data_IF_947191369031
#
_entry.id   IF_947191369031
#
_cell.length_a   1.000
_cell.length_b   1.000
_cell.length_c   1.000
_cell.angle_alpha   90.00
_cell.angle_beta   90.00
_cell.angle_gamma   90.00
#
_symmetry.space_group_name_H-M   'P 1'
#
loop_
_entity.id
_entity.type
_entity.pdbx_description
1 polymer ?
#
# COMPACT_ATOMS: atom_id res chain seq x y z
N UNK A 1 -30.90 -6.61 -4.49
CA UNK A 1 -29.15 -6.86 -4.90
C UNK A 1 -29.20 -5.43 -4.65
N UNK A 2 -28.00 -4.78 -3.41
CA UNK A 2 -27.99 -3.76 -3.08
C UNK A 2 -27.06 -2.78 -4.08
N UNK A 3 -27.68 -1.67 -4.74
CA UNK A 3 -26.77 -0.65 -4.85
C UNK A 3 -25.37 -0.39 -4.54
N UNK A 4 -24.18 -1.07 -5.45
CA UNK A 4 -23.14 -0.83 -5.20
C UNK A 4 -22.54 0.99 -5.09
N UNK A 5 -23.43 1.68 -5.59
CA UNK A 5 -23.10 3.11 -5.49
C UNK A 5 -23.60 3.94 -4.09
N UNK A 6 -24.89 3.57 -3.74
CA UNK A 6 -25.27 3.90 -2.23
C UNK A 6 -24.60 2.96 -1.20
N UNK A 7 -23.85 1.59 -1.44
CA UNK A 7 -23.18 0.91 -0.33
C UNK A 7 -21.45 1.88 -0.10
N UNK A 8 -21.49 2.55 -1.20
CA UNK A 8 -20.20 3.23 -1.35
C UNK A 8 -19.71 4.29 -0.60
N UNK A 9 -20.85 5.03 -1.23
CA UNK A 9 -21.59 6.23 -0.27
C UNK A 9 -21.92 6.45 1.17
N UNK A 10 -23.01 5.22 1.98
CA UNK A 10 -22.93 4.78 3.17
C UNK A 10 -21.85 4.59 3.82
N UNK A 11 -20.45 4.10 3.53
CA UNK A 11 -19.83 3.01 3.76
C UNK A 11 -18.41 4.60 3.92
N UNK A 12 -18.32 6.07 2.76
CA UNK A 12 -17.63 6.56 3.25
C UNK A 12 -18.26 7.81 4.17
N UNK A 13 -19.18 7.53 4.26
CA UNK A 13 -20.02 8.48 5.39
C UNK A 13 -19.35 7.92 6.71
N UNK A 14 -19.96 7.11 6.91
CA UNK A 14 -19.57 5.94 8.63
C UNK A 14 -17.84 6.59 8.36
N UNK A 15 -17.02 6.70 7.22
CA UNK A 15 -15.53 6.27 7.92
C UNK A 15 -15.24 7.86 7.82
N UNK A 16 -16.38 8.85 7.31
CA UNK A 16 -16.13 10.41 7.77
C UNK A 16 -16.12 10.57 9.19
N UNK A 17 -17.25 9.59 9.42
CA UNK A 17 -17.61 10.00 10.94
C UNK A 17 -16.71 9.07 12.16
N UNK A 18 -16.26 7.98 12.05
CA UNK A 18 -15.11 7.21 12.63
C UNK A 18 -13.73 7.02 11.92
N UNK A 19 -13.02 7.61 12.14
CA UNK A 19 -11.34 7.40 11.57
C UNK A 19 -10.80 6.22 11.82
N UNK A 20 -11.29 4.90 12.62
CA UNK A 20 -11.07 3.75 12.66
C UNK A 20 -11.45 2.89 11.75
N UNK A 21 -12.21 3.30 10.48
CA UNK A 21 -13.11 2.80 9.80
C UNK A 21 -12.59 2.98 8.15
N UNK A 22 -11.67 2.17 7.86
CA UNK A 22 -10.95 1.83 6.50
C UNK A 22 -11.61 1.28 5.25
N UNK A 23 -12.00 2.16 4.85
CA UNK A 23 -12.90 2.41 3.27
C UNK A 23 -11.89 1.75 2.42
N UNK A 24 -11.58 1.10 1.84
CA UNK A 24 -10.77 0.11 0.80
C UNK A 24 -11.62 -0.44 -0.79
N UNK A 25 -11.38 0.35 -1.90
CA UNK A 25 -12.62 -0.15 -3.05
C UNK A 25 -11.11 -0.69 -4.22
N UNK A 26 -11.47 -2.03 -4.47
CA UNK A 26 -10.92 -2.15 -5.60
C UNK A 26 -11.90 -2.36 -6.98
N UNK A 27 -11.58 -1.56 -7.51
CA UNK A 27 -11.90 -0.95 -8.78
C UNK A 27 -11.81 -2.27 -9.75
N UNK A 28 -10.81 -2.89 -9.55
CA UNK A 28 -10.32 -3.68 -10.85
C UNK A 28 -11.31 -5.45 -10.45
N UNK A 29 -11.07 -5.45 -9.73
CA UNK A 29 -12.41 -6.52 -8.90
C UNK A 29 -13.68 -6.29 -8.52
N UNK A 30 -14.27 -5.15 -8.40
CA UNK A 30 -15.10 -4.34 -7.89
C UNK A 30 -15.62 -4.74 -6.72
N UNK A 31 -14.59 -5.08 -5.55
CA UNK A 31 -14.95 -5.43 -4.37
C UNK A 31 -14.41 -4.28 -3.44
N UNK A 32 -15.57 -4.21 -2.40
CA UNK A 32 -15.37 -3.27 -1.54
C UNK A 32 -15.12 -4.06 -0.49
N UNK A 33 -13.74 -3.38 0.56
CA UNK A 33 -13.17 -3.91 1.92
C UNK A 33 -13.12 -2.82 2.84
N UNK A 34 -13.56 -3.08 4.29
CA UNK A 34 -13.48 -2.16 5.31
C UNK A 34 -12.66 -2.54 6.40
N UNK A 35 -11.80 -2.08 6.69
CA UNK A 35 -10.91 -2.01 7.52
C UNK A 35 -11.57 -1.70 9.28
N UNK A 36 -11.37 -2.64 10.33
CA UNK A 36 -12.24 -2.16 11.21
C UNK A 36 -11.74 -2.63 12.81
N UNK A 37 -12.06 -2.28 13.61
CA UNK A 37 -11.33 -2.62 14.63
C UNK A 37 -11.56 -3.35 15.72
N UNK A 38 -12.31 -4.09 15.26
CA UNK A 38 -13.20 -5.18 15.41
C UNK A 38 -14.65 -6.02 16.20
N UNK A 39 -14.82 -6.90 15.85
CA UNK A 39 -15.78 -7.50 15.92
C UNK A 39 -17.58 -6.88 16.16
N UNK A 40 -17.51 -6.14 17.12
CA UNK A 40 -18.30 -5.37 17.92
C UNK A 40 -18.65 -3.80 16.79
N UNK A 41 -17.61 -3.32 16.19
CA UNK A 41 -17.69 -2.44 15.23
C UNK A 41 -18.03 -2.70 14.00
N UNK A 42 -17.98 -4.18 13.71
CA UNK A 42 -18.51 -4.46 12.28
C UNK A 42 -20.19 -5.15 12.64
N UNK A 43 -20.46 -4.93 13.51
CA UNK A 43 -21.93 -5.38 13.80
C UNK A 43 -22.38 -4.46 14.14
N UNK A 44 -22.19 -2.95 14.52
CA UNK A 44 -22.41 -1.72 14.86
C UNK A 44 -22.83 -0.91 13.07
N UNK A 45 -21.70 -1.06 12.11
CA UNK A 45 -21.58 -0.74 11.30
C UNK A 45 -22.67 -1.82 10.33
N UNK A 46 -23.00 -2.85 10.07
CA UNK A 46 -23.70 -3.63 9.76
C UNK A 46 -25.07 -2.95 10.22
N UNK A 47 -25.70 -2.83 10.92
CA UNK A 47 -27.10 -2.16 11.87
C UNK A 47 -27.15 -1.15 11.42
N UNK A 48 -26.45 -0.03 11.12
CA UNK A 48 -26.35 0.89 10.85
C UNK A 48 -26.56 1.44 9.36
N UNK A 49 -26.19 0.51 8.74
CA UNK A 49 -26.11 0.51 7.41
C UNK A 49 -27.40 0.01 6.91
N UNK A 50 -28.45 -1.13 7.69
CA UNK A 50 -29.51 -1.51 7.58
C UNK A 50 -30.61 -0.34 7.89
N UNK A 51 -30.15 0.20 9.12
CA UNK A 51 -31.07 0.89 9.86
C UNK A 51 -31.13 2.32 9.08
N UNK A 52 -29.85 2.87 8.86
CA UNK A 52 -30.12 4.28 8.61
C UNK A 52 -30.40 4.66 7.01
N UNK A 53 -29.63 3.54 6.26
CA UNK A 53 -29.24 3.67 5.11
C UNK A 53 -30.54 2.85 3.88
N UNK A 54 -30.96 1.90 4.77
CA UNK A 54 -31.97 0.50 4.14
C UNK A 54 -31.02 0.03 3.26
N UNK A 55 -29.82 -0.69 3.85
CA UNK A 55 -29.10 -1.30 3.29
C UNK A 55 -28.75 -2.50 3.69
N UNK A 56 -29.45 -4.16 3.70
CA UNK A 56 -28.99 -5.05 3.84
C UNK A 56 -27.62 -5.55 3.34
N UNK A 57 -27.04 -5.78 4.15
CA UNK A 57 -25.41 -6.07 3.47
C UNK A 57 -24.88 -7.27 4.49
N UNK A 58 -23.94 -8.46 3.75
CA UNK A 58 -23.45 -9.34 4.84
C UNK A 58 -21.85 -9.32 4.83
N UNK A 59 -21.41 -9.63 5.71
CA UNK A 59 -19.82 -9.39 5.44
C UNK A 59 -19.32 -10.46 5.58
N UNK A 60 -18.37 -10.69 5.20
CA UNK A 60 -17.63 -12.02 5.26
C UNK A 60 -16.91 -12.12 6.71
N UNK A 61 -16.31 -13.28 6.69
CA UNK A 61 -15.18 -13.67 7.65
C UNK A 61 -14.10 -12.68 8.00
N UNK A 62 -14.13 -12.21 9.13
CA UNK A 62 -12.59 -11.10 9.49
C UNK A 62 -11.58 -11.67 8.98
N UNK A 63 -10.81 -11.01 8.23
CA UNK A 63 -9.20 -11.52 8.32
C UNK A 63 -8.53 -10.14 8.71
N UNK A 64 -7.34 -10.63 9.75
CA UNK A 64 -6.73 -9.35 10.11
C UNK A 64 -5.44 -8.91 9.08
N UNK A 65 -5.75 -7.72 9.35
CA UNK A 65 -4.95 -6.17 8.27
C UNK A 65 -3.53 -6.59 8.27
N UNK A 66 -2.58 -7.30 7.53
CA UNK A 66 -1.72 -7.41 7.40
C UNK A 66 -0.86 -6.59 6.59
N UNK A 67 0.70 -6.81 6.98
CA UNK A 67 1.52 -5.65 5.93
C UNK A 67 2.09 -6.64 5.36
N UNK A 68 3.05 -6.55 4.12
CA UNK A 68 4.57 -6.79 4.13
C UNK A 68 5.79 -5.92 4.84
N UNK A 69 7.05 -6.58 4.52
CA UNK A 69 7.96 -5.89 4.95
C UNK A 69 9.36 -6.92 3.60
N UNK A 70 10.15 -5.87 3.08
CA UNK A 70 11.51 -6.16 2.68
C UNK A 70 11.58 -7.21 3.50
N UNK A 71 12.71 -8.09 2.67
CA UNK A 71 13.71 -9.28 3.43
C UNK A 71 14.88 -9.17 3.75
N UNK A 72 15.33 -8.32 2.39
CA UNK A 72 16.76 -7.85 1.83
C UNK A 72 16.69 -7.00 0.88
N UNK A 73 17.62 -6.55 0.34
CA UNK A 73 17.61 -5.09 -0.63
C UNK A 73 17.77 -6.35 -2.30
N UNK A 74 16.45 -5.62 -3.20
CA UNK A 74 16.05 -5.71 -4.24
C UNK A 74 16.12 -4.11 -5.38
N UNK A 75 16.92 -4.46 -6.24
CA UNK A 75 16.96 -2.98 -7.17
C UNK A 75 16.72 -3.73 -8.53
N UNK A 76 15.72 -2.99 -9.56
CA UNK A 76 15.62 -2.95 -10.51
C UNK A 76 15.99 -1.59 -11.53
N UNK A 77 15.54 -1.78 -13.03
CA UNK A 77 15.97 -0.33 -13.95
C UNK A 77 15.29 -0.82 -14.91
N UNK A 78 14.77 0.11 -15.43
CA UNK A 78 13.91 0.00 -16.64
C UNK A 78 14.50 1.51 -17.72
N UNK A 79 15.66 1.04 -18.67
CA UNK A 79 15.77 2.47 -19.92
C UNK A 79 14.78 2.60 -21.10
N UNK A 80 14.44 3.94 -21.12
CA UNK A 80 13.84 4.79 -22.17
C UNK A 80 14.43 4.23 -23.47
N UNK A 81 13.24 3.97 -24.22
CA UNK A 81 13.63 2.97 -25.94
C UNK A 81 14.67 1.39 -25.77
N UNK A 82 14.69 0.68 -24.46
CA UNK A 82 15.25 0.10 -24.24
C UNK A 82 14.32 -1.70 -24.11
N UNK A 83 14.39 -3.15 -24.45
CA UNK A 83 13.90 -3.97 -23.66
C UNK A 83 12.50 -3.66 -23.56
N UNK A 84 11.99 -3.41 -24.52
CA UNK A 84 10.75 -3.29 -24.96
C UNK A 84 9.57 -2.33 -24.21
N UNK A 85 10.19 -1.19 -23.21
CA UNK A 85 9.53 -0.33 -22.44
C UNK A 85 8.75 0.11 -23.67
N UNK A 86 7.78 0.37 -22.83
CA UNK A 86 6.61 1.37 -23.72
C UNK A 86 6.83 2.74 -23.42
N UNK A 87 6.97 2.90 -22.39
CA UNK A 87 7.17 4.20 -21.90
C UNK A 87 8.26 5.28 -22.21
N UNK A 88 8.03 6.72 -22.14
CA UNK A 88 9.41 7.62 -22.51
C UNK A 88 10.20 7.82 -21.36
N UNK A 89 10.24 6.97 -20.21
CA UNK A 89 11.21 6.87 -19.54
C UNK A 89 12.40 5.76 -18.69
N UNK A 90 13.38 6.93 -18.06
CA UNK A 90 14.30 5.92 -17.61
C UNK A 90 13.90 6.00 -15.89
N UNK A 91 13.89 4.38 -15.24
CA UNK A 91 13.75 4.47 -13.93
C UNK A 91 14.25 3.70 -13.29
N UNK A 92 14.89 3.96 -12.28
CA UNK A 92 15.54 2.72 -11.73
C UNK A 92 15.54 2.72 -10.16
N UNK A 93 14.61 1.91 -9.56
CA UNK A 93 14.64 1.59 -7.78
C UNK A 93 15.39 0.43 -7.40
N UNK A 94 16.15 0.94 -6.20
CA UNK A 94 16.16 0.15 -5.03
C UNK A 94 15.30 0.09 -3.93
N UNK A 95 15.35 -1.22 -3.42
CA UNK A 95 14.17 -1.04 -1.84
C UNK A 95 15.41 -1.87 -1.25
N UNK A 96 15.38 -1.38 -0.01
CA UNK A 96 15.93 -1.52 1.20
C UNK A 96 15.74 -1.85 2.56
N UNK A 97 15.19 -2.75 3.37
CA UNK A 97 14.29 -3.38 4.37
C UNK A 97 15.31 -2.21 5.65
N UNK A 98 13.80 -1.66 6.30
CA UNK A 98 14.41 -0.56 7.24
C UNK A 98 13.29 -1.56 8.98
N UNK A 99 13.89 -0.70 9.76
CA UNK A 99 13.24 -1.07 11.12
C UNK A 99 11.81 -1.62 11.16
N UNK A 100 11.31 -2.07 11.69
CA UNK A 100 9.60 -2.42 12.08
C UNK A 100 8.96 -0.67 12.43
N UNK A 101 8.00 -0.38 11.72
CA UNK A 101 7.59 1.05 12.70
C UNK A 101 7.95 2.15 11.91
N UNK A 102 9.21 2.29 11.00
CA UNK A 102 10.01 3.38 10.19
C UNK A 102 9.20 4.02 9.43
N UNK A 103 8.17 2.74 8.74
CA UNK A 103 6.99 3.36 7.38
C UNK A 103 8.56 3.45 6.05
N UNK A 104 7.28 4.47 5.36
CA UNK A 104 8.41 4.10 3.90
C UNK A 104 9.21 5.63 4.37
N UNK A 105 10.39 5.11 3.69
CA UNK A 105 11.38 6.18 3.38
C UNK A 105 11.43 6.55 2.10
N UNK A 106 11.70 8.01 1.42
CA UNK A 106 12.28 7.67 -0.43
C UNK A 106 13.43 8.79 -0.35
N UNK A 107 14.49 8.36 -1.22
CA UNK A 107 15.49 8.69 -1.39
C UNK A 107 15.98 8.56 -2.73
N UNK A 108 17.28 9.76 -2.97
CA UNK A 108 17.51 9.97 -4.19
C UNK A 108 18.96 9.89 -4.60
N UNK A 109 19.53 9.23 -5.14
CA UNK A 109 20.79 9.02 -5.79
C UNK A 109 21.19 9.23 -6.90
N UNK A 110 20.44 10.06 -7.62
CA UNK A 110 20.66 10.63 -9.21
C UNK A 110 21.06 11.99 -8.92
N UNK A 111 21.86 12.35 -9.78
CA UNK A 111 22.70 14.21 -9.67
C UNK A 111 21.15 14.60 -9.65
N UNK A 112 21.74 15.58 -9.43
CA UNK A 112 20.38 17.58 -9.02
C UNK A 112 20.51 18.03 -10.30
N UNK A 113 19.32 17.81 -10.91
CA UNK A 113 18.93 18.58 -12.15
C UNK A 113 19.13 17.56 -13.00
N UNK A 114 19.09 16.33 -13.46
CA UNK A 114 18.90 15.29 -14.25
C UNK A 114 17.71 15.52 -14.73
N UNK A 115 16.30 15.93 -14.23
CA UNK A 115 15.41 15.84 -14.99
C UNK A 115 14.45 16.92 -13.71
N UNK A 116 13.66 17.59 -14.66
CA UNK A 116 12.54 18.47 -14.00
C UNK A 116 11.64 17.81 -12.26
N UNK A 117 12.01 18.62 -11.67
CA UNK A 117 11.15 18.07 -10.79
C UNK A 117 9.94 17.78 -10.58
N UNK A 118 8.88 18.11 -11.37
CA UNK A 118 7.45 16.96 -11.35
C UNK A 118 7.48 15.76 -11.83
N UNK A 119 8.97 15.45 -12.61
CA UNK A 119 8.74 14.27 -12.42
C UNK A 119 9.43 13.17 -11.76
N UNK A 120 10.45 13.88 -10.74
CA UNK A 120 10.63 13.31 -9.68
C UNK A 120 9.48 13.15 -8.59
N UNK A 121 8.24 14.21 -8.46
CA UNK A 121 7.05 13.92 -7.79
C UNK A 121 6.57 13.19 -8.11
N UNK A 122 6.33 12.72 -9.70
CA UNK A 122 5.14 12.08 -10.04
C UNK A 122 5.89 10.52 -9.52
N UNK A 123 7.11 9.72 -9.41
CA UNK A 123 7.86 8.95 -9.25
C UNK A 123 7.44 8.63 -7.71
N UNK A 124 7.76 9.57 -6.45
CA UNK A 124 7.20 9.43 -5.51
C UNK A 124 6.28 9.37 -5.27
N UNK A 125 5.40 9.71 -5.70
CA UNK A 125 3.55 10.19 -5.24
C UNK A 125 3.08 8.33 -6.13
N UNK A 126 3.82 7.88 -7.00
CA UNK A 126 3.43 6.62 -7.73
C UNK A 126 4.24 5.65 -6.40
N UNK A 127 5.25 5.82 -5.92
CA UNK A 127 5.87 4.86 -5.30
C UNK A 127 5.15 4.26 -3.97
N UNK A 128 4.51 5.91 -3.24
CA UNK A 128 3.85 5.70 -2.03
C UNK A 128 2.57 5.10 -2.32
N UNK A 129 1.54 5.41 -3.45
CA UNK A 129 0.50 4.92 -4.25
C UNK A 129 0.66 3.10 -4.12
N UNK A 130 1.66 2.95 -5.05
CA UNK A 130 2.00 1.06 -5.27
C UNK A 130 2.14 0.22 -4.52
N UNK A 131 3.27 1.14 -3.28
CA UNK A 131 3.34 0.35 -1.79
C UNK A 131 2.36 -0.12 -0.98
N UNK A 132 0.69 0.76 -1.65
CA UNK A 132 -0.47 0.05 -1.13
C UNK A 132 -0.66 -1.43 -1.57
N UNK A 133 -0.48 -2.14 -2.31
CA UNK A 133 -0.16 -3.70 -2.72
C UNK A 133 1.45 -3.98 -2.88
N UNK A 134 2.00 -4.95 -2.02
CA UNK A 134 2.82 -5.74 -2.54
C UNK A 134 2.68 -7.24 -3.50
N UNK A 135 3.96 -7.70 -3.33
CA UNK A 135 4.23 -9.47 -3.91
C UNK A 135 2.66 -10.20 -3.50
N UNK A 136 2.22 -9.77 -2.26
CA UNK A 136 1.57 -11.13 -1.32
C UNK A 136 0.05 -10.28 -1.61
N UNK A 137 -0.31 -8.93 -1.77
CA UNK A 137 -1.28 -8.57 -2.06
C UNK A 137 -1.52 -7.32 -0.54
N UNK A 138 -0.85 -7.08 0.02
CA UNK A 138 -0.76 -6.41 1.55
C UNK A 138 -0.13 -5.01 1.10
N UNK A 139 -0.57 -4.50 1.98
CA UNK A 139 0.36 -3.40 1.77
C UNK A 139 1.80 -2.72 2.12
N UNK A 140 2.78 -2.41 1.61
CA UNK A 140 4.40 -2.96 1.78
C UNK A 140 5.09 -1.37 2.87
N UNK A 141 5.74 -1.93 4.14
CA UNK A 141 5.77 -1.05 4.74
C UNK A 141 7.04 -0.95 5.02
N UNK A 142 7.93 -0.33 6.16
CA UNK A 142 9.31 -0.57 7.20
C UNK A 142 10.13 -1.16 5.87
N UNK A 143 10.26 0.40 4.70
CA UNK A 143 11.44 0.36 3.70
C UNK A 143 12.18 1.38 3.46
N UNK A 144 13.00 1.37 2.55
CA UNK A 144 13.95 2.79 2.07
C UNK A 144 13.55 2.83 1.00
N UNK A 145 13.19 3.37 -0.31
CA UNK A 145 13.57 3.21 -1.75
C UNK A 145 14.10 4.31 -2.05
N UNK A 146 14.72 4.02 -2.79
CA UNK A 146 15.85 4.81 -3.61
C UNK A 146 15.84 4.74 -5.01
N UNK A 147 15.74 6.25 -5.79
CA UNK A 147 15.53 6.44 -6.87
C UNK A 147 16.96 6.56 -7.49
N UNK A 148 17.87 5.10 -8.15
CA UNK A 148 19.03 5.12 -8.51
C UNK A 148 19.07 5.26 -9.77
N UNK A 149 18.51 5.57 -10.81
CA UNK A 149 18.62 5.98 -12.00
C UNK A 149 17.19 6.72 -12.56
N UNK A 150 17.50 7.62 -13.07
CA UNK A 150 16.22 8.29 -13.82
C UNK A 150 16.60 9.29 -15.19
N UNK A 151 16.34 9.37 -16.48
CA UNK A 151 16.19 9.83 -17.24
C UNK A 151 14.81 10.15 -18.17
N UNK A 152 14.90 11.23 -18.83
CA UNK A 152 13.39 11.84 -20.06
C UNK A 152 14.15 11.80 -21.33
N UNK A 153 12.87 11.55 -21.97
CA UNK A 153 12.95 11.97 -23.46
C UNK A 153 13.06 13.83 -23.94
N UNK A 154 13.80 14.92 -23.99
CA UNK A 154 13.12 16.31 -23.25
C UNK A 154 12.06 16.67 -24.68
N UNK A 155 11.46 17.80 -24.51
CA UNK A 155 10.41 17.99 -25.30
C UNK A 155 11.48 18.80 -26.84
N UNK A 156 10.51 17.77 -27.92
CA UNK A 156 11.54 18.71 -28.81
C UNK A 156 10.42 19.64 -29.42
N UNK A 157 11.31 20.49 -30.25
CA UNK A 157 10.02 21.47 -31.16
C UNK A 157 11.16 21.67 -32.39
N UNK A 158 10.70 20.58 -33.22
CA UNK A 158 11.59 21.11 -34.63
C UNK A 158 10.84 22.38 -35.16
N UNK A 159 11.23 23.24 -35.53
CA UNK A 159 10.54 24.49 -36.11
C UNK A 159 9.84 23.96 -37.56
N UNK A 160 8.73 24.00 -37.83
CA UNK A 160 7.81 23.37 -38.54
C UNK A 160 7.55 22.42 -38.76
N UNK A 161 7.64 21.38 -38.16
CA UNK A 161 7.06 20.06 -37.78
C UNK A 161 6.02 20.19 -37.09
N UNK A 162 5.24 19.18 -37.01
CA UNK A 162 3.58 18.74 -36.00
C UNK A 162 4.40 18.27 -34.43
N UNK A 163 3.76 18.70 -33.67
CA UNK A 163 3.97 18.02 -32.35
C UNK A 163 3.44 16.83 -32.41
N UNK A 164 4.27 15.83 -31.84
CA UNK A 164 4.41 14.63 -31.69
C UNK A 164 4.23 14.35 -30.44
N UNK A 165 3.17 13.64 -29.46
CA UNK A 165 3.03 12.90 -28.08
C UNK A 165 4.19 12.34 -28.02
N UNK A 166 4.10 11.39 -28.70
CA UNK A 166 5.60 10.08 -28.85
C UNK A 166 6.71 10.09 -29.22
N UNK A 167 7.63 11.99 -28.86
CA UNK A 167 8.45 12.15 -28.54
C UNK A 167 9.40 13.26 -27.51
N UNK A 168 8.56 12.65 -26.54
CA UNK A 168 8.66 13.69 -25.22
C UNK A 168 8.10 12.97 -23.72
N UNK A 169 9.10 12.84 -22.72
CA UNK A 169 8.25 12.14 -21.82
C UNK A 169 7.01 13.32 -21.18
N UNK A 170 6.46 12.90 -20.18
CA UNK A 170 5.29 13.01 -19.57
C UNK A 170 5.15 12.89 -18.36
N UNK A 171 4.39 13.33 -17.38
CA UNK A 171 4.33 12.81 -15.69
C UNK A 171 3.25 11.05 -15.68
N UNK A 172 3.04 10.71 -16.84
CA UNK A 172 2.22 9.83 -17.36
C UNK A 172 3.13 8.19 -17.43
N UNK A 173 4.46 8.96 -18.52
CA UNK A 173 5.33 8.20 -18.77
C UNK A 173 6.10 7.70 -17.29
N UNK A 174 6.19 8.17 -16.37
CA UNK A 174 6.80 7.99 -15.04
C UNK A 174 6.00 7.24 -14.23
N UNK A 175 4.39 7.88 -13.74
CA UNK A 175 3.41 6.88 -13.46
C UNK A 175 3.32 5.77 -13.82
N UNK A 176 3.17 5.66 -14.96
CA UNK A 176 3.32 4.12 -15.83
C UNK A 176 4.24 2.80 -15.59
N UNK A 177 5.32 3.65 -15.69
CA UNK A 177 6.66 3.29 -15.43
C UNK A 177 6.62 2.04 -13.95
N UNK A 178 7.03 3.38 -13.23
CA UNK A 178 7.29 3.05 -11.69
C UNK A 178 7.04 1.64 -10.60
N UNK A 179 5.76 1.59 -11.14
CA UNK A 179 4.89 0.43 -10.05
C UNK A 179 5.58 -0.92 -11.19
N UNK A 180 6.25 -0.84 -12.17
CA UNK A 180 6.52 -2.09 -12.90
C UNK A 180 8.29 -2.21 -12.23
N UNK A 181 9.01 -1.45 -12.64
CA UNK A 181 10.07 -1.32 -11.81
C UNK A 181 9.96 -2.03 -10.10
N UNK A 182 9.17 -0.81 -9.48
CA UNK A 182 9.06 -1.24 -7.98
C UNK A 182 8.94 -2.65 -7.77
N UNK A 183 7.74 -3.11 -8.63
CA UNK A 183 7.23 -4.51 -8.21
C UNK A 183 8.40 -5.54 -8.57
N UNK A 184 9.17 -5.26 -9.80
CA UNK A 184 10.47 -5.91 -9.91
C UNK A 184 11.25 -5.82 -8.85
N UNK A 185 11.54 -4.70 -8.10
CA UNK A 185 12.56 -4.48 -7.24
C UNK A 185 12.18 -5.20 -6.09
N UNK A 186 10.65 -5.31 -5.82
CA UNK A 186 9.79 -6.02 -4.42
C UNK A 186 10.32 -7.57 -4.77
N UNK A 187 10.49 -7.89 -5.73
CA UNK A 187 10.32 -9.44 -6.00
C UNK A 187 11.42 -9.87 -5.70
N UNK A 188 12.81 -9.24 -6.05
CA UNK A 188 14.39 -9.78 -5.85
C UNK A 188 14.73 -8.95 -4.28
N UNK A 189 13.93 -7.90 -3.96
CA UNK A 189 14.00 -8.26 -1.99
C UNK A 189 13.44 -9.14 -1.34
N UNK A 190 12.45 -10.06 -1.80
CA UNK A 190 11.67 -10.54 -1.41
C UNK A 190 10.88 -9.70 -0.26
N UNK A 191 9.87 -10.13 -0.11
CA UNK A 191 8.08 -9.97 1.29
C UNK A 191 8.14 -11.00 2.02
N UNK A 192 8.08 -10.71 3.57
CA UNK A 192 7.11 -11.29 4.19
C UNK A 192 6.19 -10.63 4.84
N UNK A 193 5.04 -11.66 5.12
CA UNK A 193 3.51 -11.05 5.04
C UNK A 193 3.73 -11.18 7.15
N UNK A 194 3.09 -9.99 7.70
CA UNK A 194 3.38 -9.81 8.83
C UNK A 194 1.67 -9.44 9.30
N UNK A 195 1.24 -10.12 10.63
CA UNK A 195 0.00 -10.17 10.92
C UNK A 195 0.45 -9.05 12.18
N UNK A 196 -0.33 -8.52 12.27
CA UNK A 196 -0.98 -7.33 13.59
C UNK A 196 -0.99 -8.30 15.50
N UNK A 197 -0.09 -7.73 16.07
CA UNK A 197 0.30 -8.14 17.03
C UNK A 197 0.07 -7.02 18.24
N UNK A 198 -1.45 -7.50 19.07
CA UNK A 198 -1.44 -6.82 19.93
C UNK A 198 -0.69 -6.87 21.61
N UNK A 199 -0.33 -6.14 22.08
CA UNK A 199 -0.01 -5.55 23.74
C UNK A 199 -0.82 -5.18 24.27
N UNK A 200 -1.18 -6.14 25.45
CA UNK A 200 -1.99 -5.72 26.19
C UNK A 200 -1.32 -6.39 27.87
N UNK A 201 -1.89 -6.15 28.79
CA UNK A 201 -1.95 -5.76 30.31
C UNK A 201 -2.88 -6.03 30.97
N UNK A 202 -2.87 -7.48 31.56
CA UNK A 202 -4.23 -8.14 32.14
C UNK A 202 -3.73 -8.07 33.74
N UNK A 203 -4.81 -7.61 34.59
CA UNK A 203 -4.85 -8.10 36.07
C UNK A 203 -5.64 -8.72 36.27
N UNK A 204 -5.18 -9.54 37.43
CA UNK A 204 -5.93 -10.92 37.78
C UNK A 204 -5.68 -11.21 39.18
N UNK A 205 -6.63 -11.70 40.11
CA UNK A 205 -6.05 -12.34 41.03
C UNK A 205 -5.08 -13.69 40.87
N UNK A 206 -4.23 -13.50 42.15
CA UNK A 206 -2.68 -14.18 41.88
C UNK A 206 -2.81 -16.21 41.46
N UNK A 207 -3.99 -16.30 42.17
CA UNK A 207 -4.61 -17.70 42.52
C UNK A 207 -5.24 -17.95 40.55
N UNK A 208 -5.50 -17.34 39.78
CA UNK A 208 -6.14 -17.72 38.76
C UNK A 208 -5.23 -17.59 37.80
N UNK A 209 -4.04 -17.26 38.07
CA UNK A 209 -2.93 -17.26 36.70
C UNK A 209 -2.74 -19.09 36.39
N UNK A 210 -2.50 -20.16 36.79
CA UNK A 210 -2.38 -21.11 36.44
C UNK A 210 -3.62 -21.90 35.48
N UNK A 211 -4.74 -21.12 35.59
CA UNK A 211 -5.82 -21.20 34.69
C UNK A 211 -5.74 -20.02 33.88
N UNK A 212 -5.42 -18.76 33.66
CA UNK A 212 -5.13 -17.90 32.69
C UNK A 212 -4.37 -18.30 31.62
N UNK A 213 -3.07 -18.49 32.14
CA UNK A 213 -1.87 -18.77 31.20
C UNK A 213 -2.11 -19.92 29.81
N UNK A 214 -2.62 -21.26 30.20
CA UNK A 214 -3.27 -22.02 29.08
C UNK A 214 -4.00 -21.25 28.32
N UNK A 215 -5.09 -20.56 28.57
CA UNK A 215 -6.40 -19.64 27.80
C UNK A 215 -5.23 -18.99 26.72
N UNK A 216 -4.60 -18.34 27.54
CA UNK A 216 -3.75 -17.26 26.59
C UNK A 216 -3.01 -17.92 25.54
N UNK A 217 -2.17 -18.97 25.79
CA UNK A 217 -1.17 -19.20 25.00
C UNK A 217 -2.38 -20.28 23.67
N UNK A 218 -3.54 -20.76 24.11
CA UNK A 218 -3.85 -21.62 23.11
C UNK A 218 -4.73 -20.31 21.84
N UNK A 219 -4.53 -18.77 22.81
CA UNK A 219 -4.41 -17.80 21.80
C UNK A 219 -3.67 -17.34 21.13
N UNK A 220 -2.65 -17.97 21.51
CA UNK A 220 -1.19 -17.60 20.62
C UNK A 220 0.02 -16.30 21.52
N UNK A 221 -1.18 -16.28 22.40
CA UNK A 221 -0.56 -14.49 23.43
C UNK A 221 0.92 -15.40 24.40
N UNK A 222 2.27 -14.56 23.77
CA UNK A 222 3.27 -14.84 24.61
C UNK A 222 3.46 -13.94 25.85
N UNK A 223 3.56 -14.42 26.87
CA UNK A 223 3.77 -13.68 28.40
C UNK A 223 5.41 -12.70 28.03
N UNK A 224 5.15 -11.80 28.28
CA UNK A 224 6.58 -10.78 28.37
C UNK A 224 7.63 -10.49 29.60
N UNK A 225 6.28 -10.55 30.80
CA UNK A 225 6.38 -10.32 31.84
C UNK A 225 5.45 -10.23 33.24
N UNK A 226 5.56 -11.22 33.95
CA UNK A 226 4.76 -11.96 35.06
C UNK A 226 4.64 -11.66 36.44
#
# INVERSE_FOLDING_TARGET
GTDRGALHLALTRLAEQDPLIGLRHDEARGQTSVSLYGEVQKEVVQATLADEFGLDVAFRETTPLCVERPTGTGAAVEYDKKDGNPFLATVGLRVDPAPAGTGIALRREVELGSMPYAFFKAIEDTVREALGQGPHGWQVTDCTVTLTHCGYSPRQSHAHQGFDKSMSSTGADFRGLTPLVLMTALRRAGTLVHEPLHRFTAEAPADTLGALLPVLAALHAVPRTT
#
